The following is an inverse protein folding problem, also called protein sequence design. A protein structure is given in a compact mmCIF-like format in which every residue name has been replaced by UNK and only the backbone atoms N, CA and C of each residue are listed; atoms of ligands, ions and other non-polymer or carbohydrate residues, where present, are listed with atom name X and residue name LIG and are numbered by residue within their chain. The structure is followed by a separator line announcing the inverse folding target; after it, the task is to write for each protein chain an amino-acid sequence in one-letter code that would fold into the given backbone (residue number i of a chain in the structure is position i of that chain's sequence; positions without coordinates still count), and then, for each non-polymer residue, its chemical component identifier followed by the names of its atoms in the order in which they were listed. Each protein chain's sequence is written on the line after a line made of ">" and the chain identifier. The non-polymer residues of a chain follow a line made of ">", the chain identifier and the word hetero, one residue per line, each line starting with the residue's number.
data_IF_777547265695
#
_entry.id   IF_777547265695
#
_cell.length_a   1.000
_cell.length_b   1.000
_cell.length_c   1.000
_cell.angle_alpha   90.00
_cell.angle_beta   90.00
_cell.angle_gamma   90.00
#
_symmetry.space_group_name_H-M   'P 1'
#
loop_
_entity.id
_entity.type
_entity.pdbx_description
1 polymer ?
#
# COMPACT_ATOMS: atom_id res chain seq x y z
N UNK A 1 21.34 -38.16 17.39
CA UNK A 1 19.98 -37.71 17.36
C UNK A 1 18.64 -36.78 18.77
N UNK A 2 19.29 -37.11 20.28
CA UNK A 2 18.47 -36.92 21.01
C UNK A 2 18.74 -35.65 21.74
N UNK A 3 20.06 -35.03 21.41
CA UNK A 3 20.50 -33.68 21.99
C UNK A 3 19.77 -32.32 20.85
N UNK A 4 18.87 -32.40 19.86
CA UNK A 4 18.19 -31.96 19.20
C UNK A 4 17.25 -31.83 19.58
N UNK A 5 16.35 -33.20 20.05
CA UNK A 5 15.03 -32.92 20.57
C UNK A 5 15.08 -32.55 22.17
N UNK A 6 16.02 -33.08 23.11
CA UNK A 6 16.13 -31.91 24.20
C UNK A 6 15.79 -30.45 24.52
N UNK A 7 16.81 -29.79 23.05
CA UNK A 7 17.20 -28.55 22.95
C UNK A 7 15.31 -28.27 22.58
N UNK A 8 15.02 -29.24 21.55
CA UNK A 8 13.33 -28.18 21.28
C UNK A 8 12.37 -28.34 22.09
N UNK A 9 12.72 -29.16 23.41
CA UNK A 9 11.91 -29.66 24.91
C UNK A 9 11.74 -28.74 25.67
N UNK A 10 12.75 -28.41 25.96
CA UNK A 10 13.98 -26.91 27.05
C UNK A 10 13.01 -25.79 26.28
N UNK A 11 13.23 -25.35 25.19
CA UNK A 11 12.79 -24.19 24.83
C UNK A 11 11.10 -23.84 24.45
N UNK A 12 10.44 -25.23 24.16
CA UNK A 12 9.37 -25.11 24.40
C UNK A 12 8.15 -24.96 25.74
N UNK A 13 9.00 -25.61 26.73
CA UNK A 13 9.02 -25.60 28.01
C UNK A 13 8.84 -24.29 28.97
N UNK A 14 10.10 -22.95 28.19
CA UNK A 14 10.10 -21.96 28.02
C UNK A 14 9.26 -21.06 27.84
N UNK A 15 9.22 -20.99 26.76
CA UNK A 15 7.89 -20.07 26.38
C UNK A 15 6.58 -20.39 26.69
N UNK A 16 6.32 -21.82 26.78
CA UNK A 16 5.17 -21.54 27.78
C UNK A 16 4.61 -21.15 29.66
N UNK A 17 6.15 -21.24 30.22
CA UNK A 17 6.01 -20.44 31.44
C UNK A 17 5.94 -19.13 31.34
N UNK A 18 6.38 -18.11 29.90
CA UNK A 18 6.10 -17.19 30.37
C UNK A 18 5.15 -16.60 29.44
N UNK A 19 4.57 -17.38 28.96
CA UNK A 19 3.11 -17.10 28.14
C UNK A 19 2.05 -17.42 29.38
N UNK A 20 2.60 -17.91 29.86
CA UNK A 20 1.88 -18.19 31.56
C UNK A 20 1.84 -17.25 32.29
N UNK A 21 2.88 -16.52 32.75
CA UNK A 21 3.46 -15.66 32.94
C UNK A 21 2.75 -14.19 32.99
N UNK A 22 2.83 -13.72 31.86
CA UNK A 22 1.84 -12.97 30.89
C UNK A 22 0.67 -13.12 30.98
N UNK A 23 -0.19 -14.09 30.71
CA UNK A 23 -1.96 -14.36 30.85
C UNK A 23 -2.36 -13.92 32.42
N UNK A 24 -1.19 -14.22 33.39
CA UNK A 24 -1.45 -14.06 34.72
C UNK A 24 -1.85 -12.79 34.68
N UNK A 25 -0.62 -11.74 34.36
CA UNK A 25 -0.96 -10.39 34.11
C UNK A 25 -2.05 -9.73 33.68
N UNK A 26 -2.74 -10.38 33.10
CA UNK A 26 -3.84 -10.43 31.87
C UNK A 26 -4.94 -10.52 33.08
N UNK A 27 -4.69 -11.42 33.91
CA UNK A 27 -6.29 -12.33 34.41
C UNK A 27 -6.49 -11.28 35.60
N UNK A 28 -5.04 -10.85 36.29
CA UNK A 28 -5.48 -9.84 37.85
C UNK A 28 -5.75 -8.75 37.36
N UNK A 29 -5.54 -8.13 35.85
CA UNK A 29 -6.30 -6.74 35.26
C UNK A 29 -7.84 -6.64 35.40
N UNK A 30 -8.37 -7.93 34.62
CA UNK A 30 -9.19 -8.40 33.97
C UNK A 30 -10.65 -8.76 34.83
N UNK A 31 -9.96 -9.75 36.19
CA UNK A 31 -11.18 -10.26 37.47
C UNK A 31 -10.12 -10.80 38.42
N UNK A 32 -10.73 -9.94 39.75
CA UNK A 32 -10.40 -10.59 40.50
C UNK A 32 -10.69 -12.34 41.39
N UNK A 33 -11.65 -12.94 40.36
CA UNK A 33 -12.15 -14.20 40.59
C UNK A 33 -11.66 -15.02 39.56
N UNK A 34 -11.97 -16.31 39.79
CA UNK A 34 -11.70 -17.34 38.70
C UNK A 34 -12.48 -17.03 37.80
N UNK A 35 -14.08 -16.28 37.81
CA UNK A 35 -14.55 -15.82 36.99
C UNK A 35 -14.37 -14.78 36.04
N UNK A 36 -14.12 -14.98 34.56
CA UNK A 36 -14.31 -13.68 33.91
C UNK A 36 -15.45 -13.69 32.99
N UNK A 37 -16.09 -12.07 33.24
CA UNK A 37 -17.07 -11.84 32.52
C UNK A 37 -16.80 -11.67 31.02
N UNK A 38 -17.76 -11.40 30.51
CA UNK A 38 -17.74 -11.12 29.02
C UNK A 38 -17.28 -9.24 29.04
N UNK A 39 -18.23 -8.72 29.53
CA UNK A 39 -18.02 -7.23 29.48
C UNK A 39 -16.57 -6.70 30.23
N UNK A 40 -15.90 -7.55 31.49
CA UNK A 40 -14.53 -7.23 31.63
C UNK A 40 -13.51 -7.49 30.70
N UNK A 41 -13.90 -8.75 29.90
CA UNK A 41 -12.95 -9.21 29.24
C UNK A 41 -12.76 -8.29 27.72
N UNK A 42 -13.66 -7.84 27.21
CA UNK A 42 -14.06 -6.78 26.38
C UNK A 42 -13.78 -5.46 26.97
N UNK A 43 -13.90 -4.94 27.60
CA UNK A 43 -13.48 -3.92 28.24
C UNK A 43 -12.21 -3.29 28.75
N UNK A 44 -11.07 -4.55 28.60
CA UNK A 44 -9.89 -4.82 28.55
C UNK A 44 -9.53 -3.95 27.47
N UNK A 45 -9.86 -4.56 26.71
CA UNK A 45 -9.46 -4.03 24.94
C UNK A 45 -9.72 -2.39 24.48
N UNK A 46 -8.53 -1.87 23.66
CA UNK A 46 -8.90 -0.31 23.19
C UNK A 46 -10.57 -0.72 22.54
N UNK A 47 -10.84 0.64 22.21
CA UNK A 47 -12.38 0.53 21.40
C UNK A 47 -12.02 -0.39 20.15
N UNK A 48 -10.64 -0.19 18.85
CA UNK A 48 -10.50 -0.74 18.30
C UNK A 48 -10.58 -2.36 18.73
N UNK A 49 -10.14 -2.89 19.50
CA UNK A 49 -10.35 -4.50 20.04
C UNK A 49 -11.10 -5.04 20.46
N UNK A 50 -12.59 -4.34 21.09
CA UNK A 50 -13.24 -4.61 21.62
C UNK A 50 -14.47 -5.44 20.48
N UNK A 51 -14.22 -5.49 19.28
CA UNK A 51 -15.25 -6.42 17.92
C UNK A 51 -14.30 -7.70 18.08
N UNK A 52 -12.88 -7.74 18.20
CA UNK A 52 -12.26 -8.92 18.18
C UNK A 52 -12.38 -9.55 19.62
N UNK A 53 -12.07 -8.89 20.54
CA UNK A 53 -12.17 -9.21 21.82
C UNK A 53 -13.31 -9.90 22.05
N UNK A 54 -15.05 -9.60 21.65
CA UNK A 54 -16.06 -10.19 21.64
C UNK A 54 -16.63 -11.45 20.88
N UNK A 55 -16.16 -11.54 20.03
CA UNK A 55 -15.59 -12.87 19.23
C UNK A 55 -14.55 -14.00 19.90
N UNK A 56 -13.44 -13.45 19.89
CA UNK A 56 -12.65 -14.42 20.75
C UNK A 56 -13.33 -14.72 22.41
N UNK A 57 -14.63 -14.36 22.82
CA UNK A 57 -14.95 -14.85 24.06
C UNK A 57 -16.62 -15.72 23.38
N UNK A 58 -16.97 -15.09 22.51
CA UNK A 58 -18.04 -16.03 22.30
C UNK A 58 -17.24 -17.39 21.38
N UNK A 59 -16.06 -17.36 21.24
CA UNK A 59 -15.49 -18.83 20.97
C UNK A 59 -15.38 -19.13 21.74
N UNK A 60 -14.21 -18.98 22.98
CA UNK A 60 -14.33 -19.32 24.28
C UNK A 60 -15.72 -20.01 25.12
N UNK A 61 -16.46 -19.48 25.33
CA UNK A 61 -18.14 -19.77 25.66
C UNK A 61 -19.07 -18.97 24.69
N UNK A 62 -19.22 -20.21 23.99
CA UNK A 62 -20.59 -19.41 23.47
C UNK A 62 -22.11 -19.07 23.84
N UNK A 63 -22.12 -19.62 24.94
CA UNK A 63 -23.47 -20.04 25.87
C UNK A 63 -23.43 -19.39 27.18
N UNK A 64 -22.45 -19.14 27.53
CA UNK A 64 -22.01 -18.28 28.93
C UNK A 64 -21.60 -17.11 29.13
N UNK A 65 -22.12 -16.28 30.09
CA UNK A 65 -21.57 -14.88 30.15
C UNK A 65 -20.61 -14.33 30.62
N UNK A 66 -20.20 -15.74 31.45
CA UNK A 66 -18.63 -15.98 31.88
C UNK A 66 -18.28 -16.74 32.25
N UNK A 67 -16.76 -17.27 31.61
CA UNK A 67 -16.00 -18.09 31.80
C UNK A 67 -15.14 -18.18 32.75
N UNK A 68 -14.31 -19.29 32.91
CA UNK A 68 -13.20 -20.06 33.78
C UNK A 68 -11.75 -19.43 33.46
N UNK A 69 -11.36 -18.84 34.21
CA UNK A 69 -9.76 -18.77 34.18
C UNK A 69 -8.93 -19.83 33.13
N UNK A 70 -9.09 -20.64 33.31
CA UNK A 70 -8.34 -21.62 33.08
C UNK A 70 -8.96 -21.99 31.53
N UNK A 71 -10.32 -21.69 31.02
CA UNK A 71 -10.57 -21.77 29.36
C UNK A 71 -10.55 -21.11 28.72
N UNK A 72 -10.37 -20.00 29.89
CA UNK A 72 -9.37 -18.98 28.66
C UNK A 72 -8.26 -18.92 28.38
N UNK A 73 -7.16 -19.34 29.15
CA UNK A 73 -6.16 -19.11 29.07
C UNK A 73 -5.68 -20.41 27.84
N UNK A 74 -6.34 -21.38 27.62
CA UNK A 74 -5.72 -22.17 26.29
C UNK A 74 -5.48 -21.74 25.04
N UNK A 75 -6.57 -20.77 24.41
CA UNK A 75 -6.59 -19.98 23.59
C UNK A 75 -6.16 -18.97 23.24
N UNK A 76 -5.97 -17.99 24.17
CA UNK A 76 -4.93 -17.13 24.51
C UNK A 76 -3.65 -17.75 24.70
N UNK A 77 -3.13 -18.89 25.14
CA UNK A 77 -1.95 -19.17 25.18
C UNK A 77 -1.42 -19.45 23.40
N UNK A 78 -2.68 -19.91 22.79
CA UNK A 78 -2.33 -20.53 21.45
C UNK A 78 -2.35 -18.86 20.73
N UNK A 79 -2.78 -18.14 20.83
CA UNK A 79 -2.86 -16.63 20.04
C UNK A 79 -1.20 -16.13 20.48
N UNK A 80 -0.44 -16.83 21.70
CA UNK A 80 0.76 -15.95 22.50
C UNK A 80 1.66 -16.85 21.50
N UNK A 81 0.92 -18.30 21.54
CA UNK A 81 2.37 -19.11 20.66
C UNK A 81 2.59 -18.80 18.91
N UNK A 82 1.22 -18.00 18.68
CA UNK A 82 1.87 -18.38 16.67
C UNK A 82 2.53 -17.45 16.61
N UNK A 83 3.62 -17.67 16.05
CA UNK A 83 4.72 -17.40 15.64
C UNK A 83 5.12 -17.10 13.82
N UNK A 84 4.47 -17.78 12.94
CA UNK A 84 4.34 -17.57 11.15
C UNK A 84 3.02 -16.72 10.93
N UNK A 85 3.00 -15.83 9.94
CA UNK A 85 1.94 -15.26 8.96
C UNK A 85 0.58 -16.40 8.35
N UNK A 86 1.39 -17.56 8.16
CA UNK A 86 0.21 -18.59 7.75
C UNK A 86 -0.57 -19.19 8.58
N UNK A 87 0.34 -19.48 10.51
CA UNK A 87 -0.64 -19.51 11.32
C UNK A 87 -1.49 -18.49 11.72
N UNK A 88 -1.49 -17.30 11.88
CA UNK A 88 -2.16 -16.09 12.22
C UNK A 88 -3.06 -16.34 11.18
N UNK A 89 -3.25 -16.30 9.64
CA UNK A 89 -4.03 -16.24 8.90
C UNK A 89 -5.16 -17.42 9.16
N UNK A 90 -4.40 -18.95 9.22
CA UNK A 90 -5.28 -19.99 9.83
C UNK A 90 -5.94 -19.62 10.96
N UNK A 91 -5.48 -18.68 12.50
CA UNK A 91 -6.15 -18.76 13.08
C UNK A 91 -7.23 -17.29 13.39
N UNK A 92 -7.38 -16.33 12.79
CA UNK A 92 -7.90 -15.67 12.46
C UNK A 92 -9.28 -15.66 11.59
N UNK A 93 -8.80 -16.61 10.51
CA UNK A 93 -10.05 -16.80 9.91
C UNK A 93 -10.92 -18.03 10.52
N UNK A 94 -10.52 -18.89 11.02
CA UNK A 94 -11.01 -19.59 12.12
C UNK A 94 -11.91 -19.22 13.40
N UNK A 95 -11.16 -18.15 13.94
CA UNK A 95 -11.78 -17.72 14.97
C UNK A 95 -13.18 -16.69 14.44
N UNK A 96 -12.98 -16.01 13.40
CA UNK A 96 -14.70 -15.51 12.76
C UNK A 96 -15.24 -16.45 12.21
N UNK A 97 -14.92 -17.30 10.85
CA UNK A 97 -15.88 -18.01 10.40
C UNK A 97 -15.91 -19.16 10.99
N UNK A 98 -15.30 -19.97 11.76
CA UNK A 98 -15.62 -21.64 12.24
C UNK A 98 -15.47 -22.00 10.73
N UNK A 99 -16.19 -23.07 10.86
CA UNK A 99 -16.21 -24.10 9.75
C UNK A 99 -16.50 -23.65 8.38
N UNK A 100 -17.72 -22.58 8.35
CA UNK A 100 -17.58 -22.33 7.34
C UNK A 100 -17.76 -20.78 6.83
N UNK A 101 -16.76 -20.40 5.43
CA UNK A 101 -16.71 -18.75 5.63
C UNK A 101 -18.34 -18.07 4.99
N UNK A 102 -18.53 -17.54 5.61
CA UNK A 102 -19.96 -16.79 5.14
C UNK A 102 -18.97 -15.71 4.98
N UNK A 103 -19.84 -14.69 4.10
CA UNK A 103 -19.25 -13.79 3.75
C UNK A 103 -19.56 -12.57 4.97
N UNK A 104 -20.89 -12.23 5.68
CA UNK A 104 -20.74 -10.97 6.44
C UNK A 104 -20.07 -11.47 7.60
N UNK A 105 -19.29 -12.66 8.05
CA UNK A 105 -18.23 -13.17 8.73
C UNK A 105 -16.53 -12.50 8.59
N UNK A 106 -16.44 -12.79 7.22
CA UNK A 106 -15.47 -12.60 6.57
C UNK A 106 -15.24 -11.16 6.68
N UNK A 107 -16.20 -10.34 5.76
CA UNK A 107 -16.17 -9.10 6.25
C UNK A 107 -15.79 -8.07 7.56
N UNK A 108 -16.46 -8.86 8.14
CA UNK A 108 -16.33 -8.43 9.38
C UNK A 108 -14.87 -8.64 10.13
N UNK A 109 -14.00 -9.66 9.72
CA UNK A 109 -13.07 -9.92 10.20
C UNK A 109 -11.85 -8.97 9.73
N UNK A 110 -12.17 -8.69 7.70
CA UNK A 110 -11.38 -7.70 7.26
C UNK A 110 -11.66 -6.15 7.84
N UNK A 111 -13.04 -5.76 8.58
CA UNK A 111 -13.25 -4.73 8.72
C UNK A 111 -12.71 -4.23 10.12
N UNK A 112 -12.57 -5.52 10.81
CA UNK A 112 -11.98 -5.07 12.04
C UNK A 112 -10.13 -5.53 11.62
N UNK A 113 -9.69 -5.76 10.89
CA UNK A 113 -8.29 -5.79 10.46
C UNK A 113 -7.68 -4.71 9.96
N UNK A 114 -8.40 -3.73 9.46
CA UNK A 114 -8.30 -2.60 9.01
C UNK A 114 -8.40 -1.63 9.55
N UNK A 115 -9.27 -1.65 10.88
CA UNK A 115 -9.34 -0.48 11.86
C UNK A 115 -8.09 -0.85 12.81
N UNK A 116 -7.27 -2.23 12.90
CA UNK A 116 -6.08 -2.22 13.45
C UNK A 116 -5.31 -1.26 12.52
N UNK A 117 -5.07 -2.16 11.44
CA UNK A 117 -4.11 -1.13 10.66
C UNK A 117 -4.02 0.18 10.55
N UNK A 118 -5.16 1.07 10.60
CA UNK A 118 -5.68 2.45 10.73
C UNK A 118 -4.79 2.89 11.90
N UNK A 119 -5.91 2.45 12.49
CA UNK A 119 -4.82 3.02 14.14
C UNK A 119 -3.66 2.68 14.43
N UNK A 120 -2.76 2.17 13.99
CA UNK A 120 -1.60 1.81 14.22
C UNK A 120 -0.58 2.74 12.75
N UNK A 121 -1.56 3.16 12.40
CA UNK A 121 -0.76 3.69 11.30
C UNK A 121 -1.19 5.09 11.34
N UNK A 122 -1.77 5.70 12.30
CA UNK A 122 -2.41 7.11 13.22
C UNK A 122 -2.96 7.65 11.89
N UNK A 123 -4.04 7.20 11.02
CA UNK A 123 -4.69 7.49 10.02
C UNK A 123 -6.38 7.37 10.49
N UNK A 124 -6.99 8.15 10.54
CA UNK A 124 -8.29 8.44 10.71
C UNK A 124 -9.22 7.09 10.72
N UNK A 125 -10.31 6.77 11.63
CA UNK A 125 -10.90 5.34 10.87
C UNK A 125 -12.15 5.73 10.24
N UNK A 126 -12.36 6.59 9.36
CA UNK A 126 -13.28 7.19 9.01
C UNK A 126 -13.45 6.56 7.64
N UNK A 127 -14.59 5.32 7.13
CA UNK A 127 -14.57 4.31 5.94
C UNK A 127 -15.12 5.39 5.13
N UNK A 128 -14.67 5.59 3.51
CA UNK A 128 -15.53 5.96 2.32
C UNK A 128 -15.92 4.22 1.80
N UNK A 129 -17.23 4.78 0.91
CA UNK A 129 -17.68 3.59 0.10
C UNK A 129 -16.78 2.88 -0.95
N UNK A 130 -15.74 3.60 -1.31
CA UNK A 130 -14.46 2.88 -1.73
C UNK A 130 -13.49 1.72 -1.35
N UNK A 131 -13.88 2.39 0.40
CA UNK A 131 -12.75 1.37 1.44
C UNK A 131 -14.29 -0.18 1.70
N UNK A 132 -15.37 0.18 1.52
CA UNK A 132 -16.13 -1.18 1.26
C UNK A 132 -16.53 -1.61 0.19
N UNK A 133 -15.98 -0.85 -1.10
CA UNK A 133 -15.80 -1.72 -2.37
C UNK A 133 -14.38 -2.96 -2.50
N UNK A 134 -13.42 -2.11 -1.65
CA UNK A 134 -12.45 -3.12 -1.69
C UNK A 134 -12.47 -4.20 -0.71
N UNK A 135 -12.70 -4.02 0.63
CA UNK A 135 -13.17 -5.02 1.20
C UNK A 135 -14.36 -5.96 0.68
N UNK A 136 -15.60 -5.86 0.24
CA UNK A 136 -16.19 -6.42 -0.74
C UNK A 136 -15.31 -7.45 -1.17
N UNK A 137 -14.71 -7.04 -2.09
CA UNK A 137 -13.92 -7.78 -3.31
C UNK A 137 -13.12 -8.70 -2.76
N UNK A 138 -12.04 -8.27 -1.65
CA UNK A 138 -11.65 -9.22 -1.10
C UNK A 138 -12.62 -10.44 -0.69
N UNK A 139 -13.54 -9.95 0.55
CA UNK A 139 -14.47 -10.62 1.16
C UNK A 139 -15.27 -12.02 0.21
N UNK A 140 -15.44 -11.31 -0.91
CA UNK A 140 -15.78 -12.35 -1.98
C UNK A 140 -14.70 -13.38 -2.36
N UNK A 141 -13.69 -12.82 -2.84
CA UNK A 141 -12.47 -13.83 -3.24
C UNK A 141 -12.27 -14.87 -2.16
N UNK A 142 -12.24 -14.50 -0.88
CA UNK A 142 -12.05 -15.40 0.03
C UNK A 142 -13.16 -16.61 0.60
N UNK A 143 -14.64 -15.86 0.22
CA UNK A 143 -15.18 -16.52 0.27
C UNK A 143 -15.89 -17.87 -0.79
N UNK A 144 -15.07 -17.72 -2.00
CA UNK A 144 -14.94 -18.26 -3.17
C UNK A 144 -14.20 -19.35 -2.89
N UNK A 145 -13.10 -19.63 -2.30
CA UNK A 145 -12.31 -20.67 -1.59
C UNK A 145 -13.45 -21.71 -0.68
N UNK A 146 -14.10 -21.39 -0.35
CA UNK A 146 -15.05 -22.41 0.63
C UNK A 146 -14.79 -22.54 1.73
N UNK A 147 -13.15 -23.45 2.01
CA UNK A 147 -12.90 -23.69 3.41
C UNK A 147 -11.49 -22.80 3.61
N UNK A 148 -11.34 -22.54 5.16
CA UNK A 148 -10.77 -22.07 5.93
C UNK A 148 -9.26 -22.63 5.20
N UNK A 149 -8.90 -23.43 4.93
CA UNK A 149 -6.87 -24.10 5.02
C UNK A 149 -7.14 -23.73 3.66
N UNK A 150 -8.01 -23.90 2.14
CA UNK A 150 -7.86 -23.05 0.91
C UNK A 150 -7.71 -21.11 1.06
N UNK A 151 -8.69 -20.82 1.93
CA UNK A 151 -8.81 -19.31 2.13
C UNK A 151 -7.47 -18.86 2.41
N UNK A 152 -6.65 -19.25 3.40
CA UNK A 152 -5.14 -19.38 4.16
C UNK A 152 -3.96 -19.53 3.16
N UNK A 153 -4.30 -20.72 2.39
CA UNK A 153 -2.68 -21.03 1.43
C UNK A 153 -3.29 -19.29 0.29
N UNK A 154 -4.02 -19.44 -0.18
CA UNK A 154 -4.43 -18.16 -0.77
C UNK A 154 -3.95 -16.83 -0.03
N UNK A 155 -4.63 -16.74 0.79
CA UNK A 155 -3.55 -15.42 1.45
C UNK A 155 -2.31 -15.45 1.60
N UNK A 156 -1.67 -16.24 2.13
CA UNK A 156 -0.20 -17.18 2.21
C UNK A 156 0.59 -16.37 0.73
N UNK A 157 0.12 -16.66 -0.49
CA UNK A 157 0.37 -16.73 -1.48
C UNK A 157 0.31 -15.06 -2.25
N UNK A 158 -0.66 -14.07 -1.68
CA UNK A 158 -1.20 -13.34 -2.51
C UNK A 158 -1.08 -11.67 -1.57
N UNK A 159 -1.51 -11.61 -0.04
CA UNK A 159 -1.41 -11.23 1.12
C UNK A 159 -0.78 -11.74 2.42
N UNK A 160 0.24 -12.26 2.60
CA UNK A 160 0.85 -12.51 3.52
C UNK A 160 0.60 -12.16 4.97
N UNK A 161 0.85 -10.75 5.09
CA UNK A 161 0.83 -10.45 6.06
C UNK A 161 -0.96 -9.55 6.70
N UNK A 162 -1.84 -9.64 6.48
CA UNK A 162 -2.65 -9.22 6.22
C UNK A 162 -3.25 -8.89 7.59
N UNK A 163 -2.99 -9.78 8.81
CA UNK A 163 -3.20 -9.83 9.99
C UNK A 163 -2.12 -9.89 10.47
N UNK A 164 -1.11 -9.44 10.30
CA UNK A 164 0.15 -9.67 11.10
C UNK A 164 0.14 -8.03 12.06
N UNK A 165 -0.41 -7.10 11.65
CA UNK A 165 -0.75 -5.99 12.66
C UNK A 165 -1.82 -6.11 13.70
N UNK A 166 -2.32 -6.63 13.24
CA UNK A 166 -3.60 -7.22 14.20
C UNK A 166 -3.06 -8.04 15.28
N UNK A 167 -2.11 -9.04 14.81
CA UNK A 167 -1.39 -9.79 15.73
C UNK A 167 -0.88 -9.20 16.87
N UNK A 168 0.08 -8.11 16.31
CA UNK A 168 1.50 -7.85 17.06
C UNK A 168 0.82 -6.92 18.00
N UNK A 169 -0.62 -5.95 17.83
CA UNK A 169 -1.85 -5.19 18.66
C UNK A 169 -2.14 -6.14 19.90
N UNK A 170 -3.02 -7.62 19.26
CA UNK A 170 -3.37 -8.42 20.40
C UNK A 170 -2.42 -8.77 21.06
N UNK A 171 -1.17 -9.15 20.72
CA UNK A 171 -0.27 -10.15 21.78
C UNK A 171 0.74 -9.01 22.56
N UNK A 172 0.65 -7.53 22.13
CA UNK A 172 0.76 -6.38 22.48
C UNK A 172 0.10 -5.87 23.70
N UNK A 173 -1.51 -5.99 23.85
CA UNK A 173 -2.08 -5.87 24.80
C UNK A 173 -2.50 -6.91 25.72
N UNK A 174 -2.27 -8.25 25.56
CA UNK A 174 -2.02 -9.67 25.93
C UNK A 174 -0.51 -9.84 27.19
N UNK A 175 0.36 -8.94 26.59
CA UNK A 175 1.62 -8.50 27.28
C UNK A 175 1.58 -7.51 28.55
N UNK A 176 0.17 -6.56 28.45
CA UNK A 176 0.51 -4.91 29.10
C UNK A 176 1.06 -4.00 28.16
N UNK A 177 1.70 -4.07 27.10
CA UNK A 177 2.01 -3.04 26.36
C UNK A 177 1.24 -2.19 26.50
N UNK A 178 1.55 -0.62 26.47
CA UNK A 178 0.76 0.63 26.82
C UNK A 178 0.03 0.68 25.07
N UNK A 179 -1.21 0.97 25.57
CA UNK A 179 -2.34 1.59 24.64
C UNK A 179 -1.66 2.49 24.02
N UNK A 180 -1.40 2.21 22.54
CA UNK A 180 -1.50 3.12 21.16
C UNK A 180 -2.16 5.03 21.63
N UNK A 181 -1.20 5.50 21.62
CA UNK A 181 -1.69 6.96 21.94
C UNK A 181 -2.53 7.19 21.21
N UNK A 182 -3.24 8.51 21.35
CA UNK A 182 -4.52 8.71 20.55
C UNK A 182 -3.61 9.92 19.35
N UNK A 183 -3.58 9.41 18.57
CA UNK A 183 -2.55 10.47 17.54
C UNK A 183 -3.45 11.35 16.77
N UNK A 184 -3.41 12.41 17.09
CA UNK A 184 -4.32 13.41 16.38
C UNK A 184 -4.24 13.75 14.76
N UNK A 185 -4.95 13.08 14.14
CA UNK A 185 -5.80 13.85 13.03
C UNK A 185 -4.79 14.44 11.64
N UNK A 186 -4.05 13.58 11.29
CA UNK A 186 -2.86 13.77 9.87
C UNK A 186 -4.49 13.62 8.84
N UNK A 187 -4.17 14.90 7.87
CA UNK A 187 -5.34 15.18 6.72
C UNK A 187 -5.78 14.09 5.86
N UNK A 188 -6.82 13.83 5.74
CA UNK A 188 -7.45 12.36 4.73
C UNK A 188 -6.42 12.58 3.15
N UNK A 189 -5.23 12.11 3.33
CA UNK A 189 -4.65 12.25 1.88
C UNK A 189 -5.41 11.11 1.01
N UNK A 190 -5.92 10.02 1.64
CA UNK A 190 -7.00 9.10 0.58
C UNK A 190 -8.05 10.13 -0.03
N UNK A 191 -8.77 10.93 0.45
CA UNK A 191 -9.87 11.79 -0.16
C UNK A 191 -10.41 11.76 -1.16
N UNK A 192 -10.96 10.85 -1.90
CA UNK A 192 -11.57 11.12 -3.35
C UNK A 192 -10.24 10.51 -4.31
N UNK A 193 -9.29 9.78 -4.20
CA UNK A 193 -8.40 8.80 -4.71
C UNK A 193 -8.71 7.87 -5.27
N UNK A 194 -7.81 7.37 -6.17
CA UNK A 194 -8.32 5.75 -6.43
C UNK A 194 -7.39 5.19 -5.65
N UNK A 195 -6.53 5.40 -4.39
CA UNK A 195 -5.85 4.28 -3.60
C UNK A 195 -6.87 5.26 -2.41
N UNK A 196 -7.87 3.83 -2.04
CA UNK A 196 -8.59 4.05 -0.77
C UNK A 196 -7.90 3.35 0.55
N UNK A 197 -8.20 3.63 1.60
CA UNK A 197 -7.37 2.96 2.96
C UNK A 197 -7.44 1.61 2.88
N UNK A 198 -8.02 1.12 2.06
CA UNK A 198 -8.78 -0.44 2.15
C UNK A 198 -7.81 -0.97 1.30
N UNK A 199 -7.52 -0.62 0.01
CA UNK A 199 -6.69 -0.81 -0.67
C UNK A 199 -4.90 -0.69 -0.40
N UNK A 200 -4.69 0.87 0.20
CA UNK A 200 -3.81 0.89 0.74
C UNK A 200 -2.92 -0.75 1.38
N UNK A 201 -4.03 -0.66 2.51
CA UNK A 201 -3.60 -1.31 4.03
C UNK A 201 -3.45 -2.96 2.97
N UNK A 202 -4.20 -3.34 1.81
CA UNK A 202 -4.16 -4.90 1.21
C UNK A 202 -2.96 -4.69 0.43
N UNK A 203 -2.62 -3.76 -0.04
CA UNK A 203 -1.08 -3.70 -0.91
C UNK A 203 0.05 -3.67 0.10
N UNK A 204 -0.17 -3.01 1.08
CA UNK A 204 1.08 -3.26 1.92
C UNK A 204 1.02 -4.22 2.89
N UNK A 205 -0.02 -5.21 2.68
CA UNK A 205 0.57 -6.65 3.18
C UNK A 205 0.63 -7.54 2.06
N UNK A 206 0.56 -7.24 1.01
CA UNK A 206 0.62 -8.00 -0.45
C UNK A 206 2.11 -7.54 -1.15
N UNK A 207 2.75 -6.35 -0.80
CA UNK A 207 3.87 -6.79 -1.67
C UNK A 207 5.22 -6.23 -0.61
N UNK A 208 6.19 -6.30 -1.39
CA UNK A 208 7.64 -6.70 -1.14
C UNK A 208 7.92 -5.24 0.43
N UNK A 209 8.70 -5.79 1.79
CA UNK A 209 9.33 -4.57 2.26
C UNK A 209 9.74 -3.57 1.53
N UNK A 210 10.24 -3.41 0.55
CA UNK A 210 10.91 -2.33 0.16
C UNK A 210 9.77 -1.16 -0.37
N UNK A 211 8.06 -2.01 -0.25
CA UNK A 211 7.23 -0.54 -0.33
C UNK A 211 6.88 -0.64 0.67
N UNK A 212 7.33 -0.69 1.88
CA UNK A 212 6.89 -0.90 3.50
C UNK A 212 7.88 -0.67 3.82
N UNK A 213 8.92 -0.49 3.95
CA UNK A 213 10.21 -0.52 5.37
C UNK A 213 9.84 1.27 6.05
N UNK A 214 9.31 0.73 7.46
CA UNK A 214 9.93 1.90 8.12
C UNK A 214 11.24 2.30 8.54
N UNK A 215 12.29 3.00 8.01
CA UNK A 215 13.08 3.37 8.34
C UNK A 215 13.33 3.12 9.51
N UNK A 216 14.00 1.76 10.31
CA UNK A 216 14.70 2.10 12.04
C UNK A 216 16.24 2.03 11.51
N UNK A 217 16.65 3.67 11.70
CA UNK A 217 17.62 4.16 12.24
C UNK A 217 17.79 4.97 12.81
N UNK A 218 17.60 5.09 14.21
CA UNK A 218 18.42 5.68 15.21
C UNK A 218 18.19 5.50 16.72
N UNK A 219 19.14 5.43 17.35
CA UNK A 219 19.03 5.08 18.95
C UNK A 219 17.93 5.03 19.57
N UNK A 220 17.78 4.59 21.00
CA UNK A 220 16.59 4.82 22.07
C UNK A 220 17.25 6.25 22.52
N UNK A 221 16.76 7.03 22.22
CA UNK A 221 16.80 8.38 23.22
C UNK A 221 15.72 9.45 22.08
N UNK A 222 14.62 9.88 21.62
CA UNK A 222 13.83 10.75 21.31
C UNK A 222 12.53 11.37 21.53
N UNK A 223 12.16 12.64 21.35
CA UNK A 223 11.19 12.96 22.10
C UNK A 223 9.76 12.63 21.31
N UNK A 224 8.41 13.05 22.10
CA UNK A 224 7.40 12.49 21.28
C UNK A 224 7.20 13.52 19.56
N UNK A 225 8.03 14.11 19.55
CA UNK A 225 8.19 14.87 17.93
C UNK A 225 8.93 13.12 16.94
N UNK A 226 9.61 12.63 17.48
CA UNK A 226 10.14 11.44 16.74
C UNK A 226 8.70 10.41 16.71
N UNK A 227 8.10 10.21 17.27
CA UNK A 227 6.39 9.45 17.64
C UNK A 227 5.69 10.30 16.07
N UNK A 228 5.62 10.93 16.11
CA UNK A 228 4.68 11.84 14.64
C UNK A 228 5.52 11.82 13.32
N UNK A 229 6.26 12.12 13.31
CA UNK A 229 7.51 11.89 12.40
C UNK A 229 7.38 10.61 11.66
N UNK A 230 7.77 9.32 12.83
CA UNK A 230 7.11 8.15 12.30
C UNK A 230 6.06 7.72 11.75
N UNK A 231 5.19 8.26 12.13
CA UNK A 231 3.79 7.55 11.85
C UNK A 231 3.35 8.33 10.42
N UNK A 232 4.02 9.49 9.79
CA UNK A 232 3.78 10.01 8.70
C UNK A 232 4.96 9.23 7.66
N UNK A 233 6.15 8.78 8.01
CA UNK A 233 6.67 8.36 7.39
C UNK A 233 6.40 6.98 6.65
N UNK A 234 4.89 6.33 7.29
CA UNK A 234 4.41 5.41 6.45
C UNK A 234 3.44 5.15 5.40
N UNK A 235 3.09 6.89 5.10
CA UNK A 235 1.75 7.03 4.18
C UNK A 235 2.74 6.82 2.86
N UNK A 236 2.29 6.69 2.07
CA UNK A 236 2.62 6.81 0.34
C UNK A 236 2.74 8.07 -0.15
N UNK A 237 3.27 8.80 -0.71
CA UNK A 237 3.13 10.14 -1.51
C UNK A 237 2.66 10.13 -2.62
N UNK A 238 1.28 10.71 -2.94
CA UNK A 238 0.44 10.81 -4.26
C UNK A 238 1.92 11.70 -5.23
N UNK A 239 2.46 10.96 -6.12
CA UNK A 239 3.38 11.74 -7.23
C UNK A 239 2.60 12.30 -8.71
N UNK A 240 1.62 11.95 -9.28
CA UNK A 240 1.09 12.14 -10.34
C UNK A 240 -0.65 10.94 -10.18
N UNK A 241 -1.21 12.49 -10.81
CA UNK A 241 -2.82 11.88 -10.42
C UNK A 241 -3.10 11.93 -12.02
N UNK A 242 -3.87 11.19 -12.63
CA UNK A 242 -4.55 11.36 -14.12
C UNK A 242 -5.68 12.41 -13.87
N UNK A 243 -6.41 12.61 -12.77
CA UNK A 243 -7.43 13.60 -12.72
C UNK A 243 -6.78 15.09 -12.39
N UNK A 244 -5.52 15.31 -11.74
CA UNK A 244 -5.03 16.64 -11.58
C UNK A 244 -4.11 17.03 -12.74
N UNK A 245 -3.47 16.45 -13.43
CA UNK A 245 -2.73 16.60 -14.33
C UNK A 245 -2.95 16.24 -15.89
N UNK A 246 -4.04 15.44 -15.74
CA UNK A 246 -4.22 14.85 -17.54
C UNK A 246 -3.57 13.61 -18.25
N UNK A 247 -4.04 12.55 -18.78
CA UNK A 247 -3.38 11.67 -18.95
C UNK A 247 -1.82 12.00 -20.25
N UNK A 248 -1.28 11.89 -19.90
CA UNK A 248 -0.21 12.23 -20.88
C UNK A 248 0.93 12.04 -20.33
N UNK A 249 1.92 11.31 -21.34
CA UNK A 249 3.49 10.49 -21.10
C UNK A 249 4.31 11.64 -20.43
N UNK A 250 4.85 12.64 -21.35
CA UNK A 250 5.36 13.69 -20.44
C UNK A 250 4.86 14.03 -19.38
N UNK A 251 3.24 14.38 -18.70
CA UNK A 251 3.50 14.76 -17.71
C UNK A 251 3.77 13.99 -16.66
N UNK A 252 3.36 12.56 -16.99
CA UNK A 252 3.75 11.37 -15.89
C UNK A 252 5.29 11.48 -16.14
N UNK A 253 5.97 11.40 -17.01
CA UNK A 253 7.54 12.00 -17.08
C UNK A 253 8.16 13.10 -15.87
N UNK A 254 7.46 13.73 -16.30
CA UNK A 254 7.68 15.18 -15.28
C UNK A 254 7.44 14.97 -13.65
N UNK A 255 6.59 14.38 -13.45
CA UNK A 255 6.00 14.38 -12.03
C UNK A 255 6.69 13.09 -11.55
N UNK A 256 7.30 11.92 -12.07
CA UNK A 256 7.71 10.44 -11.59
C UNK A 256 8.81 10.78 -11.66
N UNK A 257 9.35 10.91 -13.03
CA UNK A 257 11.10 10.73 -13.30
C UNK A 257 12.07 11.65 -12.14
N UNK A 258 13.20 11.23 -11.68
CA UNK A 258 13.86 11.83 -10.87
C UNK A 258 13.57 11.63 -9.38
N UNK A 259 12.39 10.93 -9.35
CA UNK A 259 12.06 9.94 -7.51
C UNK A 259 12.52 8.82 -7.52
N UNK A 260 13.95 8.60 -6.48
CA UNK A 260 14.48 7.90 -6.38
C UNK A 260 14.22 7.01 -5.09
N UNK A 261 13.06 6.12 -5.76
CA UNK A 261 12.65 5.21 -4.81
C UNK A 261 11.51 4.51 -5.13
N UNK A 262 11.04 2.70 -4.39
CA UNK A 262 9.83 2.63 -4.82
C UNK A 262 8.55 3.40 -5.39
N UNK A 263 7.81 2.73 -6.35
CA UNK A 263 6.52 3.55 -6.79
C UNK A 263 5.58 1.92 -6.64
N UNK A 264 4.25 3.16 -6.68
CA UNK A 264 3.08 2.09 -6.95
C UNK A 264 2.12 2.69 -7.82
N UNK A 265 1.64 2.38 -9.10
CA UNK A 265 1.18 2.65 -10.42
C UNK A 265 -0.46 2.68 -9.82
N UNK A 266 -1.46 2.42 -9.73
CA UNK A 266 -3.02 2.06 -9.41
C UNK A 266 -3.68 2.68 -10.88
N UNK A 267 -4.37 1.80 -11.24
CA UNK A 267 -5.29 2.79 -12.82
C UNK A 267 -6.87 1.77 -12.56
N UNK A 268 -7.71 2.58 -12.77
CA UNK A 268 -9.13 2.15 -13.31
C UNK A 268 -9.52 2.22 -14.66
N UNK A 269 -9.56 1.33 -15.14
CA UNK A 269 -10.89 1.02 -16.49
C UNK A 269 -11.75 1.51 -15.75
N UNK A 270 -12.49 2.30 -17.41
CA UNK A 270 -14.07 2.55 -17.86
C UNK A 270 -15.09 0.81 -17.30
N UNK A 271 -14.75 -0.04 -17.39
CA UNK A 271 -15.00 -1.25 -17.39
C UNK A 271 -15.34 -2.07 -16.13
N UNK A 272 -14.36 -1.10 -15.29
CA UNK A 272 -14.42 -1.89 -13.73
C UNK A 272 -13.37 -2.27 -12.69
N UNK A 273 -12.25 -2.87 -14.20
CA UNK A 273 -11.12 -3.29 -14.02
C UNK A 273 -10.19 -2.65 -12.93
N UNK A 274 -9.54 -2.83 -11.91
CA UNK A 274 -8.18 -1.88 -11.14
C UNK A 274 -7.22 -2.93 -11.36
N UNK A 275 -5.92 -2.24 -11.48
CA UNK A 275 -4.73 -2.58 -11.50
C UNK A 275 -3.73 -1.96 -10.67
N UNK A 276 -2.98 -2.57 -9.90
CA UNK A 276 -1.68 -2.20 -9.14
C UNK A 276 -0.16 -2.84 -9.90
N UNK A 277 0.58 -1.91 -10.34
CA UNK A 277 1.63 -2.24 -10.33
C UNK A 277 3.27 -1.63 -9.66
N UNK A 278 3.89 -2.15 -8.90
CA UNK A 278 4.44 -2.27 -8.16
C UNK A 278 6.05 -1.79 -8.47
N UNK A 279 6.71 -0.75 -8.71
CA UNK A 279 7.86 -0.73 -9.51
C UNK A 279 9.28 -0.34 -8.39
N UNK A 280 9.61 -1.68 -7.74
CA UNK A 280 11.30 -1.21 -7.06
C UNK A 280 12.24 -0.57 -7.53
N UNK A 281 12.44 -0.33 -8.39
CA UNK A 281 13.01 1.05 -9.27
C UNK A 281 12.83 2.49 -9.57
N UNK A 282 13.98 2.77 -9.70
CA UNK A 282 13.61 4.88 -10.34
C UNK A 282 12.84 4.10 -11.74
N UNK A 283 12.19 5.01 -12.32
CA UNK A 283 11.47 5.31 -13.64
C UNK A 283 12.65 5.88 -14.37
N UNK A 284 12.57 5.14 -15.49
CA UNK A 284 13.90 5.51 -16.64
C UNK A 284 12.87 5.81 -18.12
N UNK A 285 13.55 6.01 -19.05
CA UNK A 285 13.26 5.96 -19.99
C UNK A 285 14.43 5.04 -20.97
N UNK A 286 14.22 3.87 -21.82
CA UNK A 286 15.17 3.57 -22.77
C UNK A 286 14.64 2.31 -23.23
N UNK A 287 15.44 1.90 -24.21
CA UNK A 287 14.92 1.01 -25.08
C UNK A 287 15.44 -1.11 -24.68
N UNK A 288 15.29 -0.79 -23.84
CA UNK A 288 15.45 -2.24 -22.52
C UNK A 288 14.16 -1.98 -21.35
N UNK A 289 13.40 -3.46 -21.21
CA UNK A 289 12.83 -3.35 -19.89
C UNK A 289 13.51 -3.57 -18.79
N UNK A 290 13.80 -2.71 -17.85
CA UNK A 290 13.88 -2.49 -16.57
C UNK A 290 12.98 -2.74 -15.39
N UNK A 291 13.16 -2.44 -14.06
CA UNK A 291 12.49 -3.18 -12.67
C UNK A 291 13.94 -4.44 -11.95
N UNK A 292 13.35 -4.45 -10.62
CA UNK A 292 14.35 -5.25 -9.88
C UNK A 292 13.46 -6.52 -9.79
N UNK A 293 13.78 -7.33 -8.69
CA UNK A 293 13.19 -8.95 -8.46
C UNK A 293 11.81 -8.20 -7.74
N UNK A 294 11.28 -7.09 -7.33
CA UNK A 294 10.41 -6.80 -6.26
C UNK A 294 9.00 -6.02 -7.10
N UNK A 295 9.51 -5.59 -8.57
CA UNK A 295 8.53 -5.29 -9.62
C UNK A 295 7.32 -6.23 -9.84
N UNK A 296 6.02 -6.44 -9.71
CA UNK A 296 4.90 -7.10 -9.72
C UNK A 296 3.74 -6.27 -10.00
N UNK A 297 2.73 -7.37 -10.71
CA UNK A 297 1.71 -6.68 -11.29
C UNK A 297 0.38 -7.52 -10.52
N UNK A 298 -0.38 -6.64 -9.92
CA UNK A 298 -1.65 -7.16 -9.25
C UNK A 298 -2.89 -6.93 -10.34
N UNK A 299 -3.76 -7.71 -10.32
CA UNK A 299 -5.03 -7.22 -10.30
C UNK A 299 -5.76 -7.15 -9.16
N UNK A 300 -6.51 -6.04 -8.95
CA UNK A 300 -6.99 -5.55 -7.41
C UNK A 300 -8.73 -5.58 -8.11
N UNK A 301 -9.46 -5.33 -9.04
CA UNK A 301 -11.04 -5.68 -9.20
C UNK A 301 -11.13 -6.32 -11.06
N UNK A 302 -11.65 -7.54 -10.79
CA UNK A 302 -13.11 -7.35 -10.23
C UNK A 302 -12.82 -8.75 -9.35
N UNK A 303 -11.42 -8.99 -9.01
CA UNK A 303 -10.68 -10.40 -8.74
C UNK A 303 -9.21 -10.08 -8.23
N UNK A 304 -9.27 -10.24 -6.96
CA UNK A 304 -7.87 -9.70 -6.73
C UNK A 304 -6.61 -10.89 -6.95
N UNK A 305 -5.82 -10.89 -7.86
CA UNK A 305 -4.45 -11.24 -8.15
C UNK A 305 -3.56 -11.19 -8.32
N UNK A 306 -2.28 -11.95 -7.89
CA UNK A 306 -0.81 -11.41 -8.42
C UNK A 306 -1.10 -11.99 -9.52
N UNK A 307 -0.67 -11.35 -10.81
CA UNK A 307 -0.71 -11.75 -11.93
C UNK A 307 0.56 -11.70 -12.91
N UNK A 308 1.65 -10.84 -12.09
CA UNK A 308 3.61 -11.75 -12.54
C UNK A 308 4.37 -10.41 -11.38
N UNK A 309 4.91 -11.60 -10.79
CA UNK A 309 6.29 -10.45 -10.63
C UNK A 309 7.84 -11.10 -10.95
N UNK A 310 8.89 -10.10 -10.97
CA UNK A 310 9.83 -10.12 -11.04
C UNK A 310 10.58 -9.11 -11.99
N UNK A 311 11.65 -9.38 -11.79
CA UNK A 311 13.03 -8.58 -12.92
C UNK A 311 12.75 -8.15 -14.39
N UNK A 312 12.88 -6.94 -14.77
CA UNK A 312 12.24 -6.58 -16.23
C UNK A 312 11.33 -6.74 -16.20
N UNK A 313 10.54 -5.88 -15.87
CA UNK A 313 9.06 -6.11 -15.87
C UNK A 313 8.22 -4.59 -16.99
N UNK A 314 8.95 -3.61 -16.70
CA UNK A 314 8.88 -2.10 -17.17
C UNK A 314 9.14 -2.28 -18.26
N UNK A 315 8.24 -1.28 -18.90
CA UNK A 315 9.18 -0.71 -20.44
C UNK A 315 8.81 0.41 -20.37
N UNK A 316 9.43 1.69 -20.83
CA UNK A 316 9.03 2.80 -21.03
C UNK A 316 9.72 3.70 -22.01
N UNK A 317 9.65 3.88 -23.63
CA UNK A 317 9.81 4.40 -24.54
C UNK A 317 9.20 5.76 -25.33
N UNK A 318 9.60 7.09 -24.83
CA UNK A 318 8.69 8.15 -25.91
C UNK A 318 9.79 8.57 -27.33
N UNK A 319 10.77 8.49 -26.73
CA UNK A 319 11.54 9.06 -27.84
C UNK A 319 12.10 8.29 -29.08
N UNK A 320 12.44 7.50 -28.49
CA UNK A 320 13.10 6.26 -29.82
C UNK A 320 12.24 5.60 -30.93
N UNK A 321 11.87 6.48 -31.89
CA UNK A 321 11.54 5.75 -33.41
C UNK A 321 11.23 4.30 -33.92
N UNK A 322 12.02 3.65 -33.50
CA UNK A 322 12.27 2.34 -33.77
C UNK A 322 11.72 1.48 -32.83
N UNK A 323 11.21 1.94 -31.91
CA UNK A 323 10.99 0.84 -31.00
C UNK A 323 9.06 1.49 -30.35
N UNK A 324 8.56 0.27 -29.72
CA UNK A 324 7.28 0.63 -29.30
C UNK A 324 7.33 1.74 -28.67
N UNK A 325 5.94 3.16 -28.69
CA UNK A 325 6.11 3.96 -27.93
C UNK A 325 5.45 3.61 -26.53
N UNK A 326 5.16 4.43 -25.39
CA UNK A 326 4.40 4.20 -24.14
C UNK A 326 4.44 3.60 -23.22
N UNK A 327 4.32 3.14 -22.35
CA UNK A 327 4.37 1.97 -21.51
C UNK A 327 4.19 0.65 -21.43
N UNK A 328 5.31 -0.29 -20.86
CA UNK A 328 4.65 -1.71 -21.37
C UNK A 328 5.07 -2.52 -20.01
N UNK A 329 4.40 -3.62 -20.07
CA UNK A 329 4.20 -4.10 -17.81
C UNK A 329 4.16 -5.77 -18.27
N UNK A 330 5.13 -6.35 -17.96
CA UNK A 330 5.33 -7.70 -18.18
C UNK A 330 6.82 -8.30 -18.72
N UNK A 331 7.09 -9.34 -17.50
CA UNK A 331 8.82 -10.14 -18.30
C UNK A 331 8.46 -10.68 -19.05
N UNK A 332 7.79 -11.01 -20.24
CA UNK A 332 7.69 -11.50 -21.61
C UNK A 332 7.66 -10.02 -22.21
N UNK A 333 8.69 -10.05 -23.51
CA UNK A 333 8.79 -8.89 -24.06
C UNK A 333 7.49 -9.23 -25.68
N UNK A 334 7.51 -10.13 -25.63
CA UNK A 334 6.29 -10.78 -26.88
C UNK A 334 5.02 -10.67 -26.47
N UNK A 335 5.06 -10.68 -24.98
CA UNK A 335 3.57 -10.60 -24.69
C UNK A 335 3.22 -9.73 -23.05
N UNK A 336 3.46 -8.82 -23.03
CA UNK A 336 3.22 -7.81 -22.25
C UNK A 336 1.72 -8.22 -21.44
N UNK A 337 1.71 -7.95 -20.20
CA UNK A 337 0.40 -8.13 -19.38
C UNK A 337 0.23 -6.88 -19.57
N UNK A 338 0.65 -5.74 -19.27
CA UNK A 338 -0.46 -4.34 -19.45
C UNK A 338 0.66 -3.68 -20.32
N UNK A 339 -0.21 -3.11 -21.67
CA UNK A 339 0.53 -2.16 -22.77
C UNK A 339 -0.53 -1.06 -22.72
N UNK A 340 0.19 0.23 -22.75
CA UNK A 340 -0.76 1.49 -22.76
C UNK A 340 -0.57 2.28 -24.01
N UNK A 341 -1.51 2.33 -24.94
CA UNK A 341 -1.92 2.96 -25.81
C UNK A 341 -2.26 4.45 -25.85
N UNK A 342 -2.23 5.03 -27.07
CA UNK A 342 -2.50 6.43 -27.34
C UNK A 342 -2.75 7.01 -26.21
N UNK A 343 -1.19 7.85 -25.74
CA UNK A 343 -0.65 8.50 -25.01
C UNK A 343 -1.04 8.19 -23.78
N UNK A 344 -1.55 6.80 -22.94
CA UNK A 344 -1.96 6.06 -22.22
C UNK A 344 -3.64 6.43 -22.14
N UNK A 345 -4.29 7.02 -22.84
CA UNK A 345 -5.94 6.45 -22.89
C UNK A 345 -6.33 5.64 -22.86
N UNK A 346 -5.64 4.12 -23.55
CA UNK A 346 -6.39 3.18 -23.59
C UNK A 346 -5.06 1.68 -22.95
N UNK A 347 -5.70 1.17 -22.23
CA UNK A 347 -4.75 0.28 -21.30
C UNK A 347 -4.83 -1.12 -22.52
N UNK A 348 -3.88 -2.21 -22.63
CA UNK A 348 -4.65 -3.41 -23.23
C UNK A 348 -4.02 -4.42 -22.35
N UNK A 349 -4.92 -5.29 -21.74
CA UNK A 349 -4.63 -6.68 -20.63
C UNK A 349 -5.55 -7.55 -21.77
N UNK A 350 -4.78 -8.81 -21.90
CA UNK A 350 -5.32 -10.18 -22.54
C UNK A 350 -6.05 -9.92 -23.83
N UNK A 351 -5.49 -9.22 -25.15
CA UNK A 351 -5.82 -9.00 -26.16
C UNK A 351 -7.75 -7.89 -25.81
N UNK A 352 -7.91 -7.82 -25.02
CA UNK A 352 -9.12 -6.73 -24.41
C UNK A 352 -8.47 -5.66 -24.20
N UNK A 353 -9.25 -4.30 -25.05
CA UNK A 353 -8.29 -2.94 -24.76
C UNK A 353 -9.19 -2.32 -24.32
N UNK A 354 -9.46 -1.43 -22.79
CA UNK A 354 -10.04 -0.65 -22.30
C UNK A 354 -9.44 0.93 -22.11
N UNK A 355 -10.53 1.42 -22.23
CA UNK A 355 -9.99 3.66 -21.60
C UNK A 355 -9.88 3.03 -20.37
N UNK A 356 -9.09 4.20 -20.12
CA UNK A 356 -8.44 4.38 -19.19
C UNK A 356 -8.77 5.42 -18.15
N UNK A 357 -10.01 5.28 -17.12
CA UNK A 357 -10.55 6.66 -16.36
C UNK A 357 -9.80 6.84 -15.15
N UNK A 358 -9.13 6.88 -14.73
CA UNK A 358 -7.66 7.24 -13.60
C UNK A 358 -6.74 6.86 -13.70
N UNK A 359 -5.80 7.33 -13.10
CA UNK A 359 -4.25 6.65 -13.36
C UNK A 359 -3.54 7.81 -12.32
N UNK A 360 -3.27 6.88 -10.94
CA UNK A 360 -2.63 7.64 -10.24
C UNK A 360 -0.98 6.54 -9.59
N UNK A 361 0.03 7.77 -9.30
CA UNK A 361 1.36 7.14 -9.22
C UNK A 361 1.87 7.94 -7.41
N UNK A 362 2.02 6.63 -6.82
CA UNK A 362 2.31 6.52 -5.25
C UNK A 362 4.00 6.61 -4.90
N UNK A 363 4.45 7.31 -4.33
CA UNK A 363 5.79 7.40 -3.66
C UNK A 363 6.22 6.06 -2.57
N UNK A 364 6.98 5.29 -2.44
CA UNK A 364 6.77 4.33 -1.31
C UNK A 364 7.95 4.40 -0.61
N UNK A 365 8.79 5.35 -0.54
CA UNK A 365 10.20 5.91 -0.14
C UNK A 365 10.42 6.24 1.60
N UNK A 366 11.33 6.46 2.10
CA UNK A 366 11.51 6.53 2.83
C UNK A 366 11.31 8.07 2.97
N UNK A 367 11.32 9.20 4.16
CA UNK A 367 11.27 10.47 4.21
C UNK A 367 12.59 10.47 3.61
N UNK A 368 13.57 10.73 3.68
CA UNK A 368 14.94 11.42 2.81
C UNK A 368 14.77 11.33 1.07
N UNK A 369 14.26 10.41 0.71
CA UNK A 369 13.56 10.54 -0.65
C UNK A 369 12.60 11.75 -0.94
N UNK A 370 11.38 11.30 -0.24
CA UNK A 370 10.25 12.52 0.16
C UNK A 370 10.78 14.00 0.27
N UNK A 371 11.32 14.45 1.29
CA UNK A 371 12.51 15.22 1.45
C UNK A 371 13.45 15.48 -0.24
N UNK A 372 14.10 14.86 -0.50
CA UNK A 372 14.69 14.97 -1.60
C UNK A 372 13.76 16.07 -3.23
N UNK A 373 12.76 14.51 -3.27
CA UNK A 373 11.94 15.21 -4.32
C UNK A 373 11.89 16.58 -4.13
N UNK A 374 11.16 16.69 -2.79
CA UNK A 374 10.37 17.95 -2.62
C UNK A 374 11.51 19.14 -2.96
N UNK A 375 12.71 19.05 -2.76
CA UNK A 375 13.87 19.83 -3.25
C UNK A 375 13.90 20.37 -4.23
N UNK A 376 13.84 19.25 -5.60
CA UNK A 376 14.26 19.00 -6.64
C UNK A 376 12.82 19.91 -7.56
N UNK A 377 11.82 19.45 -6.93
CA UNK A 377 10.37 20.63 -7.66
C UNK A 377 10.96 21.56 -7.18
N UNK A 378 11.33 21.75 -6.39
CA UNK A 378 11.15 23.47 -5.46
C UNK A 378 12.40 24.10 -6.22
N UNK A 379 13.52 23.60 -6.80
CA UNK A 379 14.59 24.01 -7.73
C UNK A 379 13.99 23.85 -9.38
N UNK A 380 13.34 23.39 -10.02
CA UNK A 380 12.50 22.89 -11.79
C UNK A 380 11.89 24.34 -11.34
N UNK A 381 11.23 24.28 -9.64
CA UNK A 381 10.18 25.85 -10.24
C UNK A 381 10.79 27.14 -10.15
N UNK A 382 12.20 26.88 -9.48
CA UNK A 382 12.58 28.08 -9.55
C UNK A 382 13.27 28.26 -10.67
N UNK A 383 13.66 27.12 -11.41
CA UNK A 383 14.58 27.70 -12.50
C UNK A 383 13.15 27.74 -13.88
N UNK A 384 12.45 27.12 -14.06
CA UNK A 384 11.14 27.60 -14.89
C UNK A 384 10.42 28.92 -14.15
N UNK A 385 10.32 29.20 -13.10
CA UNK A 385 10.11 31.00 -12.58
C UNK A 385 11.36 31.69 -13.70
N UNK A 386 12.32 31.50 -13.60
CA UNK A 386 13.45 31.99 -14.33
C UNK A 386 13.61 31.90 -15.38
N UNK A 387 13.30 31.05 -16.40
CA UNK A 387 13.25 31.09 -17.91
C UNK A 387 12.04 31.28 -18.01
N UNK A 388 10.89 31.56 -17.27
CA UNK A 388 10.33 32.68 -17.76
C UNK A 388 10.01 33.99 -17.81
N UNK A 389 11.15 34.45 -16.76
CA UNK A 389 11.66 35.63 -16.79
C UNK A 389 12.72 35.97 -17.92
N UNK A 390 13.18 35.01 -17.88
CA UNK A 390 14.08 34.77 -19.90
C UNK A 390 13.05 35.86 -20.71
N UNK A 391 13.23 37.38 -21.02
CA UNK A 391 12.86 38.30 -22.15
C UNK A 391 12.81 36.93 -23.34
N UNK A 392 12.30 36.23 -24.29
CA UNK A 392 12.46 35.92 -25.62
C UNK A 392 13.51 37.14 -25.83
N UNK A 393 14.48 36.41 -26.72
CA UNK A 393 15.00 37.53 -27.71
C UNK A 393 13.92 38.49 -28.58
N UNK A 394 13.91 39.63 -28.38
CA UNK A 394 13.14 41.17 -29.11
C UNK A 394 12.58 40.38 -30.52
N UNK A 395 11.09 41.15 -30.89
CA UNK A 395 10.37 41.19 -32.09
C UNK A 395 11.72 40.76 -33.10
N UNK A 396 11.58 40.03 -33.95
CA UNK A 396 12.17 39.93 -35.44
C UNK A 396 13.16 41.31 -35.72
N UNK A 397 12.35 42.16 -35.65
CA UNK A 397 12.55 43.83 -35.86
C UNK A 397 14.19 43.88 -35.12
N UNK A 398 13.90 43.83 -34.29
CA UNK A 398 15.31 43.55 -33.45
C UNK A 398 16.55 42.88 -33.39
N UNK A 399 16.18 41.77 -33.75
CA UNK A 399 17.38 40.84 -34.14
C UNK A 399 18.96 41.03 -34.93
N UNK A 400 19.90 40.97 -33.89
CA UNK A 400 21.34 40.84 -34.64
C UNK A 400 21.13 40.20 -35.93
N UNK A 401 20.70 39.21 -35.99
CA UNK A 401 20.92 38.57 -37.59
C UNK A 401 19.82 39.58 -38.58
N UNK A 402 18.74 40.19 -38.37
CA UNK A 402 18.29 40.72 -39.04
C UNK A 402 19.10 41.95 -39.69
N UNK A 403 19.82 42.77 -38.51
CA UNK A 403 20.72 43.59 -39.23
C UNK A 403 21.96 43.07 -39.89
N UNK A 404 22.43 42.16 -39.57
CA UNK A 404 23.66 41.38 -40.05
C UNK A 404 22.52 41.30 -42.01
N UNK A 405 21.64 40.54 -41.62
CA UNK A 405 20.85 40.46 -43.54
C UNK A 405 21.13 41.29 -44.20
N UNK A 406 20.25 42.59 -43.84
CA UNK A 406 20.27 43.87 -44.19
C UNK A 406 21.36 44.29 -44.87
N UNK A 407 23.04 44.58 -43.43
CA UNK A 407 23.76 45.13 -44.21
C UNK A 407 24.39 44.10 -45.48
N UNK A 408 24.53 42.71 -45.35
CA UNK A 408 24.59 42.08 -46.64
C UNK A 408 23.65 42.43 -47.39
N UNK A 409 22.51 43.06 -47.66
CA UNK A 409 21.79 43.35 -48.65
C UNK A 409 20.53 42.74 -49.49
N UNK A 410 20.45 41.29 -48.06
CA UNK A 410 19.20 40.90 -48.19
C UNK A 410 18.15 41.27 -47.86
N UNK A 411 17.19 41.91 -48.62
CA UNK A 411 15.65 42.35 -48.02
C UNK A 411 15.06 41.38 -47.27
N UNK A 412 14.67 41.49 -45.78
CA UNK A 412 13.87 40.07 -45.11
C UNK A 412 12.49 40.89 -45.03
N UNK A 413 11.70 41.91 -45.89
CA UNK A 413 10.40 41.77 -45.56
C UNK A 413 9.62 41.53 -46.97
N UNK A 414 9.54 40.28 -47.27
CA UNK A 414 8.73 39.69 -47.93
C UNK A 414 7.08 39.60 -47.72
N UNK A 415 6.49 40.29 -46.84
CA UNK A 415 5.08 40.28 -46.56
C UNK A 415 4.93 41.21 -47.07
N UNK A 416 5.42 42.51 -47.59
CA UNK A 416 4.61 43.54 -48.11
C UNK A 416 4.92 43.83 -49.19
N UNK A 417 5.33 43.23 -50.37
CA UNK A 417 4.99 43.50 -51.81
C UNK A 417 3.90 43.05 -52.49
N UNK A 418 3.25 41.97 -51.55
CA UNK A 418 1.75 41.85 -51.93
C UNK A 418 0.80 42.42 -51.86
N UNK A 419 0.16 44.19 -50.94
CA UNK A 419 -0.68 44.18 -50.55
C UNK A 419 -0.45 45.66 -51.87
N UNK A 420 -0.19 45.68 -52.92
CA UNK A 420 -0.53 46.08 -54.46
C UNK A 420 -0.57 46.07 -55.30
N UNK A 421 -1.42 45.37 -55.88
CA UNK A 421 -2.14 44.70 -57.04
C UNK A 421 -3.96 45.37 -57.12
#
# INVERSE_FOLDING_TARGET
>A
MGAKESHQRHEAGKGSRENNSQLNHFFAVVSHSDRVSRDDFINYFPEVGRPLAGRLFTRISPSDSECTKLKCTEPLSQILSVATTSAQNSLYIAVFSGISLKLQDVTNLLETALMFFLNNAGVPARRSGADDTAIQALAKVLTSKGMVTTAAEWMDAICPELFTEMHRCLVGWLRGEEKPSDVSGVEDEFSGRLLCRAWWWILQSSLSSVFTKKSKARSAQQSEEAAEESALDSVWDLLYSSSDHGLSTNRLQHHVFGYRGPTLMILSCDQGDVYAVAVDTEWREGTQSWGGSSCCVMRLMPDLQKLEEGENMIFFNDRSRNMPRGISIGRNPKKKILTFKEGMEVVEHNHRSESVRTLEIWGCGDSGTRTAQAKLKKMEMKDAERAAKVKLPGQWEDSPDRMLLEMGGVKVNHAEQFTRD
#
